data_IF_777021950270
#
_entry.id   IF_777021950270
#
_cell.length_a   1.000
_cell.length_b   1.000
_cell.length_c   1.000
_cell.angle_alpha   90.00
_cell.angle_beta   90.00
_cell.angle_gamma   90.00
#
_symmetry.space_group_name_H-M   'P 1'
#
loop_
_entity.id
_entity.type
_entity.pdbx_description
1 polymer ?
#
# COMPACT_ATOMS: atom_id res chain seq x y z
N UNK A 1 -5.15 -46.35 -80.54
CA UNK A 1 -6.08 -45.56 -79.40
C UNK A 1 -6.64 -46.03 -78.21
N UNK A 2 -5.78 -45.66 -77.57
CA UNK A 2 -6.30 -46.76 -76.09
C UNK A 2 -5.69 -46.02 -74.66
N UNK A 3 -4.58 -44.90 -75.02
CA UNK A 3 -3.40 -44.52 -74.17
C UNK A 3 -3.96 -43.21 -73.36
N UNK A 4 -4.98 -42.62 -74.06
CA UNK A 4 -5.25 -40.96 -73.23
C UNK A 4 -6.51 -41.49 -72.27
N UNK A 5 -7.14 -42.24 -71.75
CA UNK A 5 -8.37 -42.48 -71.02
C UNK A 5 -7.73 -42.42 -69.31
N UNK A 6 -6.58 -43.60 -69.74
CA UNK A 6 -5.93 -43.26 -68.24
C UNK A 6 -5.02 -42.09 -67.61
N UNK A 7 -4.63 -41.15 -68.75
CA UNK A 7 -3.81 -40.27 -68.11
C UNK A 7 -5.21 -39.03 -67.35
N UNK A 8 -5.99 -39.18 -67.59
CA UNK A 8 -6.82 -37.79 -67.41
C UNK A 8 -8.15 -38.33 -66.00
N UNK A 9 -7.65 -39.94 -65.88
CA UNK A 9 -8.35 -40.21 -64.54
C UNK A 9 -7.36 -40.00 -63.25
N UNK A 10 -5.47 -40.25 -63.62
CA UNK A 10 -4.84 -40.24 -62.97
C UNK A 10 -4.69 -38.52 -62.10
N UNK A 11 -4.87 -37.63 -63.26
CA UNK A 11 -4.72 -36.51 -62.79
C UNK A 11 -6.01 -35.91 -61.99
N UNK A 12 -6.95 -36.41 -62.57
CA UNK A 12 -8.28 -35.66 -60.96
C UNK A 12 -7.85 -36.53 -59.90
N UNK A 13 -7.34 -37.88 -59.67
CA UNK A 13 -7.07 -38.64 -58.40
C UNK A 13 -6.22 -37.72 -57.41
N UNK A 14 -4.86 -36.95 -58.10
CA UNK A 14 -4.18 -36.51 -57.61
C UNK A 14 -4.42 -34.83 -57.24
N UNK A 15 -5.85 -34.16 -58.09
CA UNK A 15 -6.16 -32.89 -57.79
C UNK A 15 -6.74 -32.95 -56.16
N UNK A 16 -7.56 -34.00 -56.47
CA UNK A 16 -8.49 -34.55 -55.21
C UNK A 16 -7.99 -34.58 -53.88
N UNK A 17 -6.67 -35.48 -54.05
CA UNK A 17 -5.75 -35.80 -52.95
C UNK A 17 -4.66 -34.64 -52.43
N UNK A 18 -4.55 -33.67 -53.75
CA UNK A 18 -3.38 -32.47 -53.15
C UNK A 18 -4.90 -31.68 -52.03
N UNK A 19 -6.34 -31.18 -53.10
CA UNK A 19 -7.24 -30.19 -52.06
C UNK A 19 -7.33 -30.80 -50.66
N UNK A 20 -7.43 -32.23 -50.91
CA UNK A 20 -7.65 -32.65 -49.48
C UNK A 20 -6.58 -32.71 -48.33
N UNK A 21 -5.34 -32.83 -48.96
CA UNK A 21 -4.47 -32.42 -48.07
C UNK A 21 -3.89 -31.01 -47.60
N UNK A 22 -4.15 -30.16 -48.41
CA UNK A 22 -4.74 -28.42 -47.54
C UNK A 22 -5.49 -27.89 -46.73
N UNK A 23 -6.91 -29.05 -46.74
CA UNK A 23 -7.91 -28.91 -46.08
C UNK A 23 -7.45 -29.05 -44.58
N UNK A 24 -6.64 -30.37 -44.48
CA UNK A 24 -6.24 -31.08 -43.09
C UNK A 24 -5.18 -30.61 -42.50
N UNK A 25 -4.68 -28.95 -42.97
CA UNK A 25 -3.45 -28.67 -42.34
C UNK A 25 -4.25 -27.16 -41.84
N UNK A 26 -5.26 -26.48 -42.72
CA UNK A 26 -6.01 -26.07 -41.96
C UNK A 26 -6.82 -25.68 -40.30
N UNK A 27 -7.40 -27.30 -40.39
CA UNK A 27 -8.21 -27.25 -39.54
C UNK A 27 -7.40 -27.64 -38.19
N UNK A 28 -6.23 -28.06 -38.02
CA UNK A 28 -5.45 -28.34 -37.20
C UNK A 28 -4.84 -26.47 -36.28
N UNK A 29 -5.06 -25.50 -37.13
CA UNK A 29 -4.24 -24.21 -36.87
C UNK A 29 -5.03 -23.26 -36.15
N UNK A 30 -6.30 -23.39 -36.03
CA UNK A 30 -7.65 -22.44 -35.79
C UNK A 30 -7.40 -21.96 -34.34
N UNK A 31 -7.23 -23.21 -33.54
CA UNK A 31 -7.11 -22.99 -32.52
C UNK A 31 -5.83 -22.38 -31.06
N UNK A 32 -4.72 -22.56 -31.73
CA UNK A 32 -3.57 -22.11 -31.24
C UNK A 32 -3.90 -20.69 -32.23
N UNK A 33 -4.21 -20.14 -32.88
CA UNK A 33 -3.98 -18.73 -33.43
C UNK A 33 -4.69 -18.22 -32.14
N UNK A 34 -6.24 -18.74 -32.14
CA UNK A 34 -6.97 -17.94 -30.86
C UNK A 34 -5.96 -17.81 -29.68
N UNK A 35 -5.72 -18.90 -29.18
CA UNK A 35 -4.99 -18.81 -27.87
C UNK A 35 -4.12 -17.52 -28.03
N UNK A 36 -3.15 -17.86 -28.80
CA UNK A 36 -2.01 -17.03 -28.69
C UNK A 36 -2.26 -15.33 -29.24
N UNK A 37 -3.63 -15.39 -30.01
CA UNK A 37 -4.43 -13.95 -29.73
C UNK A 37 -4.42 -13.23 -28.63
N UNK A 38 -5.70 -13.97 -28.10
CA UNK A 38 -5.96 -14.03 -26.73
C UNK A 38 -5.05 -13.30 -25.33
N UNK A 39 -3.77 -14.50 -25.62
CA UNK A 39 -3.01 -13.85 -24.65
C UNK A 39 -2.27 -12.43 -25.31
N UNK A 40 -1.57 -12.34 -26.52
CA UNK A 40 -1.04 -11.25 -26.96
C UNK A 40 -2.16 -9.74 -26.35
N UNK A 41 -3.56 -9.91 -26.54
CA UNK A 41 -4.42 -9.16 -25.81
C UNK A 41 -4.23 -8.54 -24.41
N UNK A 42 -4.14 -10.01 -23.96
CA UNK A 42 -4.06 -9.36 -22.30
C UNK A 42 -2.69 -9.07 -21.65
N UNK A 43 -1.61 -9.17 -22.54
CA UNK A 43 -0.10 -8.38 -22.68
C UNK A 43 -0.41 -7.10 -22.75
N UNK A 44 -0.86 -6.38 -24.13
CA UNK A 44 -1.71 -5.57 -24.39
C UNK A 44 -2.59 -4.63 -23.00
N UNK A 45 -3.08 -5.05 -22.87
CA UNK A 45 -3.95 -4.57 -21.56
C UNK A 45 -3.26 -4.29 -20.07
N UNK A 46 -2.28 -5.62 -19.68
CA UNK A 46 -1.50 -5.48 -18.71
C UNK A 46 -0.12 -4.16 -18.90
N UNK A 47 0.42 -3.73 -20.24
CA UNK A 47 1.36 -2.88 -20.37
C UNK A 47 0.16 -1.64 -20.62
N UNK A 48 -0.96 -1.39 -20.52
CA UNK A 48 -1.91 -0.33 -20.58
C UNK A 48 -1.93 0.05 -18.73
N UNK A 49 -1.64 -0.75 -17.88
CA UNK A 49 -2.44 -0.82 -16.47
C UNK A 49 -0.84 -0.64 -15.65
N UNK A 50 -0.08 -1.34 -15.93
CA UNK A 50 1.60 -1.23 -15.86
C UNK A 50 2.40 0.37 -15.34
N UNK A 51 1.67 0.78 -16.99
CA UNK A 51 2.20 2.35 -17.44
C UNK A 51 1.12 3.27 -16.65
N UNK A 52 0.40 2.82 -15.94
CA UNK A 52 -0.58 3.63 -15.64
C UNK A 52 -0.77 3.80 -13.32
N UNK A 53 0.17 2.63 -13.18
CA UNK A 53 0.63 2.33 -12.01
C UNK A 53 2.10 3.14 -11.86
N UNK A 54 2.89 3.08 -12.77
CA UNK A 54 4.13 3.46 -12.68
C UNK A 54 3.89 5.28 -12.63
N UNK A 55 2.86 6.02 -13.53
CA UNK A 55 2.85 7.25 -13.48
C UNK A 55 1.97 8.05 -12.20
N UNK A 56 1.07 7.35 -11.19
CA UNK A 56 0.53 7.36 -9.75
C UNK A 56 1.62 7.24 -8.97
N UNK A 57 2.56 6.62 -8.89
CA UNK A 57 3.27 6.21 -8.21
C UNK A 57 5.02 7.07 -8.22
N UNK A 58 5.16 7.81 -9.64
CA UNK A 58 5.82 8.72 -10.01
C UNK A 58 5.35 9.87 -9.44
N UNK A 59 4.25 10.25 -9.81
CA UNK A 59 3.14 11.65 -9.35
C UNK A 59 3.19 11.51 -7.52
N UNK A 60 3.48 10.54 -6.68
CA UNK A 60 3.76 10.38 -5.04
C UNK A 60 5.46 10.06 -4.88
N UNK A 61 6.72 10.65 -5.86
CA UNK A 61 7.69 10.53 -5.74
C UNK A 61 8.36 9.15 -5.25
N UNK A 62 7.24 8.18 -5.68
CA UNK A 62 8.14 6.67 -5.21
C UNK A 62 9.34 6.11 -6.30
N UNK A 63 9.91 5.32 -5.65
CA UNK A 63 10.70 4.25 -6.67
C UNK A 63 10.34 3.87 -7.81
N UNK A 64 9.86 3.93 -9.10
CA UNK A 64 9.65 3.26 -10.05
C UNK A 64 10.73 2.32 -11.00
N UNK A 65 11.87 2.79 -10.62
CA UNK A 65 12.93 2.12 -11.58
C UNK A 65 12.92 0.48 -11.90
N UNK A 66 12.62 -0.21 -11.16
CA UNK A 66 12.47 -1.99 -11.20
C UNK A 66 11.27 -1.89 -12.20
N UNK A 67 10.06 -1.56 -12.00
CA UNK A 67 8.91 -1.72 -12.57
C UNK A 67 9.17 -1.45 -14.01
N UNK A 68 9.50 -0.29 -14.32
CA UNK A 68 10.56 1.02 -15.36
C UNK A 68 11.00 -0.71 -16.24
N UNK A 69 11.92 -0.48 -15.67
CA UNK A 69 13.45 -1.71 -16.30
C UNK A 69 12.41 -3.26 -16.74
N UNK A 70 11.56 -3.50 -15.68
CA UNK A 70 10.05 -4.94 -16.27
C UNK A 70 9.77 -4.53 -17.52
N UNK A 71 8.81 -3.65 -17.18
CA UNK A 71 8.16 -2.71 -18.27
C UNK A 71 8.85 -2.80 -19.98
N UNK A 72 10.03 -2.22 -20.02
CA UNK A 72 11.36 -2.08 -21.20
C UNK A 72 11.15 -3.93 -21.74
N UNK A 73 11.61 -4.37 -20.61
CA UNK A 73 11.46 -6.45 -20.96
C UNK A 73 10.08 -6.30 -21.70
N UNK A 74 9.31 -6.65 -21.20
CA UNK A 74 7.78 -6.97 -21.25
C UNK A 74 7.37 -6.26 -22.91
N UNK A 75 7.66 -4.93 -23.06
CA UNK A 75 7.24 -4.54 -24.42
C UNK A 75 8.44 -5.19 -25.56
N UNK A 76 9.11 -5.42 -25.20
CA UNK A 76 10.15 -5.78 -26.52
C UNK A 76 9.52 -7.75 -26.66
N UNK A 77 9.83 -8.26 -25.86
CA UNK A 77 8.67 -9.66 -25.65
C UNK A 77 7.81 -9.50 -26.63
N UNK A 78 6.48 -8.32 -26.05
CA UNK A 78 5.43 -8.17 -26.55
C UNK A 78 5.87 -8.32 -28.29
N UNK A 79 6.72 -6.86 -28.17
CA UNK A 79 6.73 -7.17 -30.13
C UNK A 79 7.67 -8.05 -30.77
N UNK A 80 8.09 -8.99 -30.19
CA UNK A 80 8.37 -10.37 -30.57
C UNK A 80 7.52 -11.41 -30.84
N UNK A 81 6.31 -11.20 -29.66
CA UNK A 81 5.02 -12.45 -29.90
C UNK A 81 3.99 -11.40 -30.91
N UNK A 82 4.29 -9.94 -31.36
CA UNK A 82 3.65 -9.85 -32.35
C UNK A 82 4.24 -10.16 -33.91
N UNK A 83 5.48 -10.08 -34.07
CA UNK A 83 5.88 -10.70 -35.19
C UNK A 83 6.15 -11.50 -35.61
N UNK A 84 6.67 -12.90 -34.42
CA UNK A 84 5.38 -13.85 -34.60
C UNK A 84 4.42 -14.55 -35.27
N UNK A 85 3.57 -13.81 -34.30
CA UNK A 85 2.14 -13.76 -34.92
C UNK A 85 1.97 -13.07 -36.34
N UNK A 86 2.21 -12.77 -36.86
CA UNK A 86 3.06 -12.01 -38.07
C UNK A 86 3.21 -12.74 -39.20
N UNK A 87 4.61 -13.94 -38.47
CA UNK A 87 5.17 -14.56 -39.49
C UNK A 87 4.09 -16.14 -39.55
N UNK A 88 3.13 -16.00 -38.71
CA UNK A 88 1.60 -17.38 -38.40
C UNK A 88 2.43 -18.45 -37.99
N UNK A 89 3.89 -17.95 -37.06
CA UNK A 89 4.58 -18.61 -35.69
C UNK A 89 3.67 -18.56 -34.56
N UNK A 90 2.70 -19.59 -34.28
CA UNK A 90 1.27 -19.22 -33.00
C UNK A 90 2.50 -20.03 -31.90
N UNK A 91 3.44 -20.89 -31.86
CA UNK A 91 4.25 -21.41 -30.55
C UNK A 91 4.65 -20.15 -30.01
N UNK A 92 5.56 -20.06 -30.93
CA UNK A 92 6.25 -18.84 -30.51
C UNK A 92 6.21 -17.74 -30.00
N UNK A 93 5.30 -17.06 -30.70
CA UNK A 93 4.00 -15.93 -30.48
C UNK A 93 3.34 -16.54 -29.26
N UNK A 94 2.89 -17.13 -28.60
CA UNK A 94 2.65 -17.77 -27.53
C UNK A 94 3.40 -17.96 -26.38
N UNK A 95 4.58 -18.33 -26.72
CA UNK A 95 5.66 -18.19 -25.86
C UNK A 95 6.06 -16.74 -25.23
N UNK A 96 6.47 -15.80 -26.08
CA UNK A 96 6.55 -14.85 -25.96
C UNK A 96 5.73 -13.96 -25.05
N UNK A 97 4.64 -14.05 -25.42
CA UNK A 97 3.86 -13.35 -25.10
C UNK A 97 3.14 -13.97 -23.34
N UNK A 98 2.84 -15.23 -23.18
CA UNK A 98 3.59 -15.65 -21.80
C UNK A 98 4.54 -15.32 -20.80
N UNK A 99 5.46 -14.64 -21.11
CA UNK A 99 6.53 -14.65 -20.43
C UNK A 99 6.75 -13.16 -20.80
N UNK A 100 6.08 -12.38 -21.68
CA UNK A 100 5.60 -11.23 -21.08
C UNK A 100 4.90 -10.50 -20.05
N UNK A 101 3.42 -11.72 -19.90
CA UNK A 101 2.61 -11.43 -19.21
C UNK A 101 3.22 -11.80 -17.60
N UNK A 102 3.86 -12.99 -17.73
CA UNK A 102 4.38 -13.33 -16.23
C UNK A 102 5.52 -12.32 -15.58
N UNK A 103 6.05 -11.28 -17.00
CA UNK A 103 7.04 -10.37 -16.21
C UNK A 103 6.27 -9.11 -15.50
N UNK A 104 4.83 -8.73 -16.29
CA UNK A 104 3.81 -7.35 -15.93
C UNK A 104 3.35 -7.43 -15.00
N UNK A 105 2.94 -9.13 -14.35
CA UNK A 105 2.36 -9.80 -13.16
C UNK A 105 3.20 -9.13 -11.98
N UNK A 106 4.81 -9.69 -12.14
CA UNK A 106 5.68 -9.36 -11.15
C UNK A 106 5.91 -7.88 -11.30
N UNK A 107 5.84 -7.48 -11.96
CA UNK A 107 6.49 -5.84 -11.91
C UNK A 107 4.73 -5.30 -11.20
N UNK A 108 3.63 -5.96 -11.86
CA UNK A 108 2.56 -4.92 -10.94
C UNK A 108 2.32 -5.38 -9.54
N UNK A 109 2.54 -6.50 -8.94
CA UNK A 109 2.98 -7.03 -7.75
C UNK A 109 3.73 -5.65 -6.87
N UNK A 110 4.92 -5.74 -7.28
CA UNK A 110 6.07 -4.79 -6.86
C UNK A 110 5.13 -3.30 -6.83
N UNK A 111 4.76 -2.82 -7.83
CA UNK A 111 4.60 -1.49 -7.44
C UNK A 111 3.40 -1.50 -6.30
N UNK A 112 2.35 -2.46 -6.37
CA UNK A 112 0.88 -2.69 -5.61
C UNK A 112 1.47 -2.54 -4.37
N UNK A 113 2.73 -3.50 -4.11
CA UNK A 113 3.45 -3.39 -2.93
C UNK A 113 4.27 -2.12 -2.13
N UNK A 114 4.90 -1.41 -3.37
CA UNK A 114 5.44 0.02 -2.75
C UNK A 114 3.75 1.25 -2.66
N UNK A 115 2.91 1.12 -4.10
CA UNK A 115 1.68 1.72 -3.31
C UNK A 115 0.98 1.67 -2.18
N UNK A 116 1.13 0.38 -1.63
CA UNK A 116 0.31 0.37 -0.51
C UNK A 116 0.91 0.33 0.66
N UNK A 117 2.40 0.66 0.58
CA UNK A 117 3.28 0.76 2.05
C UNK A 117 2.66 2.45 2.46
N UNK A 118 3.21 3.47 1.37
CA UNK A 118 2.53 4.53 1.40
C UNK A 118 1.51 5.24 1.73
N UNK A 119 0.02 3.96 1.09
CA UNK A 119 -1.07 4.49 1.98
C UNK A 119 -1.40 4.05 3.24
N UNK A 120 -0.55 3.14 3.29
CA UNK A 120 -1.07 2.64 4.85
C UNK A 120 -0.06 3.40 6.22
N UNK A 121 0.68 4.23 5.43
CA UNK A 121 1.47 5.17 6.30
C UNK A 121 0.89 5.85 6.66
N UNK A 122 0.13 6.81 5.96
CA UNK A 122 -1.12 7.72 5.57
C UNK A 122 -2.00 7.46 6.80
N UNK A 123 -2.39 6.44 6.83
CA UNK A 123 -3.65 6.10 7.54
C UNK A 123 -3.03 5.53 9.01
N UNK A 124 -2.37 5.29 9.09
CA UNK A 124 -1.20 5.13 10.31
C UNK A 124 -1.14 6.30 11.07
N UNK A 125 -0.57 7.44 10.36
CA UNK A 125 -0.51 8.43 11.20
C UNK A 125 -1.82 9.52 11.09
N UNK A 126 -3.08 9.26 10.66
CA UNK A 126 -4.04 9.81 9.97
C UNK A 126 -4.98 8.75 11.47
N UNK A 127 -4.97 7.71 12.20
CA UNK A 127 -5.37 6.79 13.09
C UNK A 127 -4.42 7.68 14.07
N UNK A 128 -3.48 8.19 14.15
CA UNK A 128 -2.61 8.89 15.08
C UNK A 128 -3.10 9.81 16.00
N UNK A 129 -3.53 10.86 14.88
CA UNK A 129 -4.09 12.28 15.23
C UNK A 129 -5.60 12.13 15.61
N UNK A 130 -6.18 10.80 14.88
CA UNK A 130 -7.70 10.73 15.63
C UNK A 130 -8.20 10.49 17.01
N UNK A 131 -7.02 9.80 17.09
CA UNK A 131 -6.83 9.33 18.58
C UNK A 131 -6.51 10.24 19.60
N UNK A 132 -5.36 10.97 19.18
CA UNK A 132 -5.05 12.30 20.25
C UNK A 132 -6.02 13.30 20.26
N UNK A 133 -6.76 13.47 19.12
CA UNK A 133 -8.34 14.19 19.10
C UNK A 133 -9.50 13.60 19.93
N UNK A 134 -9.60 12.55 20.22
CA UNK A 134 -9.98 11.84 21.21
C UNK A 134 -10.15 11.98 22.60
N UNK A 135 -8.88 11.55 22.90
CA UNK A 135 -7.90 11.91 24.28
C UNK A 135 -8.34 13.04 24.15
N UNK A 136 -7.92 14.51 23.94
CA UNK A 136 -8.11 15.71 24.29
C UNK A 136 -9.82 15.89 24.31
N UNK A 137 -10.72 15.60 23.57
CA UNK A 137 -12.23 15.45 23.88
C UNK A 137 -12.59 15.31 25.47
N UNK A 138 -11.72 13.89 25.55
CA UNK A 138 -12.35 13.18 27.26
C UNK A 138 -11.91 14.15 28.51
N UNK A 139 -10.58 14.68 28.05
CA UNK A 139 -10.03 15.57 29.01
C UNK A 139 -10.98 16.72 28.90
N UNK A 140 -11.60 17.51 27.64
CA UNK A 140 -12.30 18.83 27.34
C UNK A 140 -13.54 19.08 28.66
N UNK A 141 -13.90 20.08 28.70
CA UNK A 141 -14.95 20.51 29.64
C UNK A 141 -16.09 20.31 28.57
N UNK A 142 -17.33 19.48 28.80
CA UNK A 142 -18.43 18.97 28.06
C UNK A 142 -19.43 19.79 28.05
N UNK A 143 -18.85 20.56 29.19
CA UNK A 143 -20.33 21.83 29.28
C UNK A 143 -19.94 23.12 28.37
N UNK A 144 -19.02 23.44 27.77
CA UNK A 144 -18.72 24.41 27.00
C UNK A 144 -19.29 24.00 25.34
N UNK A 145 -19.56 25.28 24.64
CA UNK A 145 -19.57 25.53 23.33
C UNK A 145 -19.22 24.66 22.45
N UNK A 146 -17.69 24.91 22.53
CA UNK A 146 -17.04 24.87 21.65
C UNK A 146 -16.65 23.50 21.79
N UNK A 147 -17.01 22.64 22.37
CA UNK A 147 -16.93 21.20 22.72
C UNK A 147 -17.86 20.10 21.97
N UNK A 148 -18.92 20.66 21.66
CA UNK A 148 -20.16 20.41 20.87
C UNK A 148 -19.56 20.51 19.64
N UNK A 149 -18.82 21.63 18.71
CA UNK A 149 -18.77 21.71 17.42
C UNK A 149 -17.25 20.85 17.11
N UNK A 150 -16.51 20.71 18.35
CA UNK A 150 -15.28 19.74 18.44
C UNK A 150 -15.52 18.26 18.01
N UNK A 151 -16.37 17.99 18.99
CA UNK A 151 -17.08 16.86 18.85
C UNK A 151 -18.04 16.38 17.33
N UNK A 152 -18.63 16.95 16.93
CA UNK A 152 -19.29 16.54 15.28
C UNK A 152 -18.18 16.65 14.55
N UNK A 153 -16.96 17.38 14.56
CA UNK A 153 -15.35 17.31 13.85
C UNK A 153 -15.21 16.04 13.86
N UNK A 154 -14.98 15.58 14.87
CA UNK A 154 -14.21 14.39 15.47
C UNK A 154 -15.03 13.15 15.02
N UNK A 155 -16.71 13.12 14.97
CA UNK A 155 -17.15 12.24 14.14
C UNK A 155 -16.92 11.78 12.86
N UNK A 156 -16.79 13.17 12.22
CA UNK A 156 -16.63 13.23 10.85
C UNK A 156 -15.13 12.41 10.51
N UNK A 157 -14.25 13.10 11.33
CA UNK A 157 -12.60 12.28 11.22
C UNK A 157 -12.79 11.09 11.55
N UNK A 158 -13.46 10.15 12.13
CA UNK A 158 -13.99 8.83 12.25
C UNK A 158 -14.26 8.27 11.46
N UNK A 159 -14.95 8.47 10.88
CA UNK A 159 -16.19 7.90 9.71
C UNK A 159 -15.32 8.18 8.65
N UNK A 160 -14.34 9.37 8.44
CA UNK A 160 -13.14 9.54 6.99
C UNK A 160 -12.31 8.84 6.88
N UNK A 161 -11.75 8.19 8.27
CA UNK A 161 -10.58 7.76 8.68
C UNK A 161 -11.80 6.03 8.24
N UNK A 162 -12.55 5.64 8.56
CA UNK A 162 -13.11 4.20 8.05
C UNK A 162 -13.57 3.85 6.97
N UNK A 163 -13.73 5.21 6.13
CA UNK A 163 -14.03 5.34 4.80
C UNK A 163 -12.05 5.05 3.73
N UNK A 164 -11.36 5.73 4.52
CA UNK A 164 -9.79 5.92 4.09
C UNK A 164 -9.60 3.93 4.14
N UNK A 165 -9.90 3.18 5.54
CA UNK A 165 -9.40 1.61 5.57
C UNK A 165 -9.94 0.72 4.63
N UNK A 166 -11.37 1.18 4.30
CA UNK A 166 -12.24 0.42 3.73
C UNK A 166 -11.52 0.48 2.20
N UNK A 167 -11.31 1.70 1.52
CA UNK A 167 -10.71 1.91 0.50
C UNK A 167 -9.28 1.51 0.29
N UNK A 168 -8.32 1.18 1.27
CA UNK A 168 -7.59 0.27 1.31
C UNK A 168 -7.18 -0.97 1.37
N UNK A 169 -8.42 -1.46 1.79
CA UNK A 169 -8.60 -2.91 1.85
C UNK A 169 -9.41 -3.33 0.68
N UNK A 170 -9.77 -2.54 -0.43
CA UNK A 170 -10.21 -2.66 -1.87
C UNK A 170 -9.46 -2.00 -2.77
N UNK A 171 -8.27 -2.41 -2.51
CA UNK A 171 -6.79 -1.72 -3.36
C UNK A 171 -7.29 -0.35 -4.16
N UNK A 172 -7.98 0.26 -3.37
CA UNK A 172 -8.06 1.67 -3.91
C UNK A 172 -7.36 3.14 -3.16
N UNK A 173 -5.87 2.53 -3.63
CA UNK A 173 -4.75 3.06 -2.26
C UNK A 173 -4.71 4.61 -2.66
N UNK A 174 -5.10 5.63 -3.93
CA UNK A 174 -4.61 6.58 -4.15
C UNK A 174 -5.78 7.29 -3.36
N UNK A 175 -7.71 7.32 -3.31
CA UNK A 175 -8.52 7.02 -2.74
C UNK A 175 -8.11 7.01 -1.00
N UNK A 176 -7.98 5.95 -0.65
CA UNK A 176 -7.60 5.72 1.03
C UNK A 176 -6.44 6.85 1.27
N UNK A 177 -5.38 7.30 0.56
CA UNK A 177 -4.90 8.35 0.95
C UNK A 177 -5.19 9.48 0.99
N UNK A 178 -5.95 10.08 0.48
CA UNK A 178 -7.20 11.49 0.01
C UNK A 178 -7.95 11.12 1.50
N UNK A 179 -8.65 10.20 1.84
CA UNK A 179 -9.43 10.02 2.79
C UNK A 179 -8.92 10.33 4.19
N UNK A 180 -7.76 9.14 4.35
CA UNK A 180 -6.52 9.34 5.41
C UNK A 180 -6.27 10.75 5.83
N UNK A 181 -5.68 11.93 4.38
CA UNK A 181 -5.29 12.97 4.63
C UNK A 181 -6.53 13.56 5.09
N UNK A 182 -7.76 13.71 4.57
CA UNK A 182 -8.55 14.08 4.64
C UNK A 182 -9.31 13.90 6.59
N UNK A 183 -9.15 12.77 7.12
CA UNK A 183 -9.35 12.39 7.89
C UNK A 183 -8.18 13.39 9.09
N UNK A 184 -6.96 13.48 8.88
CA UNK A 184 -5.96 13.89 9.86
C UNK A 184 -6.29 15.40 9.79
N UNK A 185 -7.06 15.78 8.65
CA UNK A 185 -7.25 17.58 8.78
C UNK A 185 -8.46 18.32 9.91
N UNK A 186 -9.53 16.79 9.26
CA UNK A 186 -10.71 17.09 10.29
C UNK A 186 -10.12 16.69 11.99
N UNK A 187 -9.02 15.60 12.44
CA UNK A 187 -8.69 15.85 13.26
C UNK A 187 -7.84 17.09 14.05
N UNK A 188 -7.32 17.58 12.93
CA UNK A 188 -6.33 19.00 13.26
C UNK A 188 -7.55 20.27 13.47
N UNK A 189 -8.76 20.03 12.81
CA UNK A 189 -9.72 21.23 12.85
C UNK A 189 -10.38 21.27 14.61
N UNK A 190 -10.33 19.87 15.17
CA UNK A 190 -10.82 19.69 16.55
C UNK A 190 -9.68 19.96 17.32
N UNK A 191 -8.47 20.72 17.08
CA UNK A 191 -7.84 21.47 17.98
C UNK A 191 -7.74 22.45 17.89
N UNK A 192 -8.14 22.94 16.30
CA UNK A 192 -8.34 24.30 16.29
C UNK A 192 -9.44 24.80 17.13
N UNK A 193 -10.68 24.06 17.16
CA UNK A 193 -11.77 24.54 16.94
C UNK A 193 -11.64 24.63 19.37
N UNK A 194 -10.90 23.99 19.40
CA UNK A 194 -10.76 23.78 21.19
C UNK A 194 -9.47 24.85 21.32
N UNK A 195 -9.16 25.62 20.75
CA UNK A 195 -8.10 26.94 20.58
C UNK A 195 -6.77 26.17 21.66
N UNK A 196 -6.95 25.32 21.11
CA UNK A 196 -5.52 24.40 21.84
C UNK A 196 -4.33 24.22 20.81
N UNK A 197 -3.63 25.08 21.18
CA UNK A 197 -2.42 24.49 20.37
C UNK A 197 -1.52 23.30 21.09
N UNK A 198 -1.49 22.51 20.04
CA UNK A 198 -0.80 21.13 20.08
C UNK A 198 0.52 21.53 20.21
N UNK A 199 1.51 22.22 20.30
CA UNK A 199 2.57 23.04 20.95
C UNK A 199 2.69 22.53 22.65
N UNK A 200 1.73 23.02 22.97
CA UNK A 200 1.65 23.17 24.52
C UNK A 200 1.24 21.68 25.41
N UNK A 201 0.78 21.27 24.83
CA UNK A 201 0.84 19.44 25.06
C UNK A 201 1.71 18.81 25.01
N UNK A 202 2.60 18.83 23.82
CA UNK A 202 4.10 18.11 23.74
C UNK A 202 5.21 18.37 24.43
N UNK A 203 4.87 19.68 25.28
CA UNK A 203 6.01 19.95 26.22
C UNK A 203 5.73 19.39 27.57
N UNK A 204 4.99 19.29 27.82
CA UNK A 204 4.66 18.55 29.71
C UNK A 204 5.04 17.67 30.22
N UNK A 205 6.11 16.55 29.23
CA UNK A 205 6.01 15.20 29.51
C UNK A 205 7.85 15.29 30.23
N UNK A 206 8.59 16.52 30.31
CA UNK A 206 9.68 16.37 30.83
C UNK A 206 9.56 17.07 32.77
N UNK A 207 8.91 17.39 33.40
CA UNK A 207 9.14 17.46 34.74
C UNK A 207 8.65 16.65 35.58
N UNK A 208 8.74 14.90 35.49
CA UNK A 208 8.87 14.19 36.53
C UNK A 208 10.39 14.66 37.37
N UNK A 209 10.31 15.81 38.58
CA UNK A 209 10.39 16.20 39.44
C UNK A 209 10.79 14.59 40.15
N UNK A 210 12.60 14.33 39.93
CA UNK A 210 13.06 13.58 41.36
C UNK A 210 12.71 13.67 42.49
N UNK A 211 12.04 13.78 43.09
CA UNK A 211 11.75 14.03 44.44
C UNK A 211 12.01 12.39 45.06
N UNK A 212 13.34 12.08 45.28
CA UNK A 212 13.79 11.64 45.85
C UNK A 212 14.22 12.37 47.66
N UNK A 213 13.03 12.14 48.85
CA UNK A 213 12.63 11.84 49.59
C UNK A 213 13.76 11.08 50.17
N UNK A 214 14.77 11.22 50.68
CA UNK A 214 16.06 10.68 51.77
C UNK A 214 15.19 10.31 52.86
N UNK A 215 13.93 8.82 53.22
CA UNK A 215 13.66 8.97 54.06
C UNK A 215 14.72 8.00 54.99
N UNK A 216 16.26 8.60 55.90
CA UNK A 216 16.62 8.20 56.93
C UNK A 216 16.06 7.63 58.45
N UNK A 217 16.40 6.27 58.75
CA UNK A 217 16.64 5.96 59.95
C UNK A 217 14.68 5.14 60.72
N UNK A 218 14.49 3.99 60.59
CA UNK A 218 14.95 2.45 61.80
C UNK A 218 14.23 3.02 63.35
N UNK A 219 13.45 2.26 63.56
CA UNK A 219 13.63 1.11 64.55
C UNK A 219 12.53 0.83 64.82
N UNK A 220 12.36 -0.51 65.36
CA UNK A 220 11.57 -1.85 66.44
C UNK A 220 10.06 -1.89 66.21
N UNK A 221 9.54 -2.78 66.03
CA UNK A 221 9.57 -3.99 66.82
C UNK A 221 8.82 -5.45 66.54
N UNK A 222 9.26 -6.45 66.87
CA UNK A 222 8.93 -7.84 67.33
C UNK A 222 7.26 -8.19 66.16
N UNK A 223 6.93 -9.04 65.51
CA UNK A 223 6.86 -10.41 65.95
C UNK A 223 4.81 -11.08 65.83
N UNK A 224 4.83 -11.61 65.15
CA UNK A 224 3.96 -12.98 64.99
C UNK A 224 3.84 -13.55 63.33
N UNK A 225 4.55 -14.33 62.80
CA UNK A 225 4.01 -15.88 63.11
C UNK A 225 2.84 -16.48 63.02
N UNK A 226 2.42 -16.59 62.02
CA UNK A 226 1.17 -17.29 61.50
C UNK A 226 1.13 -17.93 60.01
N UNK A 227 1.21 -18.98 59.72
CA UNK A 227 1.67 -19.85 58.49
C UNK A 227 0.18 -20.09 58.55
N UNK A 228 0.25 -19.89 57.12
CA UNK A 228 -1.29 -20.29 55.81
C UNK A 228 -1.13 -19.78 54.81
N UNK A 229 -0.76 -21.31 54.31
CA UNK A 229 -0.80 -21.59 52.81
C UNK A 229 -2.06 -20.80 52.18
N UNK A 230 -1.51 -20.14 50.73
CA UNK A 230 -2.38 -19.85 49.97
C UNK A 230 -1.25 -19.23 48.63
N UNK A 231 -0.89 -20.72 48.18
CA UNK A 231 -0.42 -20.08 46.71
C UNK A 231 -1.29 -20.28 45.82
N UNK A 232 -2.01 -19.25 45.32
CA UNK A 232 -2.24 -18.75 43.90
C UNK A 232 -2.03 -17.24 43.21
N UNK A 233 -1.64 -17.05 42.14
CA UNK A 233 -1.86 -16.03 41.08
C UNK A 233 -0.46 -14.85 41.49
N UNK A 234 0.53 -15.15 41.33
CA UNK A 234 1.56 -13.87 40.80
C UNK A 234 2.41 -14.15 39.67
N UNK A 235 1.65 -14.83 38.45
CA UNK A 235 1.75 -14.50 36.88
C UNK A 235 1.19 -13.70 36.50
N UNK A 236 0.34 -12.43 37.02
CA UNK A 236 -0.66 -11.75 36.02
C UNK A 236 -0.14 -10.42 36.39
N UNK A 237 0.72 -10.38 37.12
CA UNK A 237 1.26 -8.66 37.52
C UNK A 237 2.34 -8.92 36.85
N UNK A 238 3.59 -9.66 36.05
CA UNK A 238 4.49 -9.34 35.39
C UNK A 238 3.95 -9.07 34.24
N UNK A 239 3.10 -9.68 33.77
CA UNK A 239 1.84 -9.56 32.05
C UNK A 239 2.16 -7.98 32.14
N UNK A 240 0.99 -7.15 33.11
CA UNK A 240 0.78 -6.11 32.74
C UNK A 240 2.28 -4.53 32.01
N UNK A 241 3.17 -5.06 33.44
CA UNK A 241 4.22 -4.19 33.68
C UNK A 241 5.08 -4.09 32.11
N UNK A 242 5.04 -5.21 31.10
CA UNK A 242 5.62 -5.93 30.12
C UNK A 242 4.95 -4.74 29.09
N UNK A 243 3.57 -4.72 29.09
CA UNK A 243 3.04 -4.35 28.49
C UNK A 243 2.82 -2.65 28.12
N UNK A 244 2.53 -2.04 29.42
CA UNK A 244 3.12 -0.50 29.43
C UNK A 244 4.38 -0.15 29.27
N UNK A 245 5.00 -1.01 29.14
CA UNK A 245 6.81 -0.98 28.82
C UNK A 245 6.79 -0.63 27.18
N UNK A 246 6.13 -1.64 26.75
CA UNK A 246 6.16 -1.39 24.95
C UNK A 246 5.66 -0.54 24.47
N UNK A 247 4.38 0.71 25.28
CA UNK A 247 3.36 1.13 24.70
C UNK A 247 3.99 2.69 24.79
N UNK A 248 4.35 3.20 26.32
CA UNK A 248 5.27 4.01 26.09
C UNK A 248 6.44 3.89 25.31
N UNK A 249 7.29 3.31 25.12
CA UNK A 249 8.54 3.09 24.40
C UNK A 249 8.05 3.32 22.88
N UNK A 250 6.63 2.85 22.19
CA UNK A 250 6.44 3.35 21.55
C UNK A 250 5.90 4.78 20.86
N UNK A 251 4.78 5.61 22.09
CA UNK A 251 4.79 6.45 21.96
C UNK A 251 6.46 7.76 21.89
N UNK A 252 7.33 7.39 22.90
CA UNK A 252 8.15 8.23 22.65
C UNK A 252 9.20 7.91 21.10
N UNK A 253 9.15 6.96 20.24
CA UNK A 253 9.39 6.89 18.91
C UNK A 253 8.33 7.65 18.14
N UNK A 254 6.97 7.61 18.55
CA UNK A 254 6.07 8.48 17.76
C UNK A 254 6.53 9.91 18.05
N UNK A 255 6.59 10.67 19.21
CA UNK A 255 7.13 11.85 19.54
C UNK A 255 8.53 12.40 18.63
N UNK A 256 9.55 11.35 18.47
CA UNK A 256 10.56 11.69 18.22
C UNK A 256 10.76 12.28 16.99
N UNK A 257 9.87 10.86 16.10
CA UNK A 257 9.36 11.23 14.51
C UNK A 257 8.29 12.65 13.96
N UNK A 258 7.47 12.94 14.85
CA UNK A 258 7.18 14.24 14.22
C UNK A 258 8.10 15.39 15.06
N UNK A 259 9.01 15.50 15.76
CA UNK A 259 9.89 16.20 15.95
C UNK A 259 10.80 16.07 14.90
N UNK A 260 11.28 15.31 14.02
CA UNK A 260 11.96 15.01 12.81
C UNK A 260 11.12 15.78 11.51
N UNK A 261 9.84 15.01 11.45
CA UNK A 261 9.21 15.80 10.57
C UNK A 261 8.89 17.34 10.37
N UNK A 262 8.81 18.03 11.67
CA UNK A 262 8.88 19.50 12.14
C UNK A 262 10.14 20.14 11.82
N UNK A 263 11.28 19.58 11.90
CA UNK A 263 12.54 19.93 11.28
C UNK A 263 12.43 19.55 9.98
N UNK A 264 11.74 18.64 9.42
CA UNK A 264 12.24 18.84 7.74
C UNK A 264 11.45 19.75 7.11
N UNK A 265 9.82 20.22 7.70
CA UNK A 265 9.26 21.23 7.49
C UNK A 265 10.11 22.45 7.31
N UNK A 266 10.55 22.60 8.51
CA UNK A 266 11.31 23.81 8.69
C UNK A 266 12.73 24.20 7.86
N UNK A 267 13.05 23.12 7.02
CA UNK A 267 14.44 22.91 6.04
C UNK A 267 13.72 23.24 4.96
N UNK A 268 12.60 22.41 4.33
CA UNK A 268 11.99 22.69 3.41
C UNK A 268 11.34 24.73 2.76
N UNK A 269 11.13 25.33 4.04
CA UNK A 269 10.51 26.09 4.00
C UNK A 269 12.07 27.42 4.22
N UNK A 270 13.12 27.17 4.42
CA UNK A 270 14.58 27.91 4.67
C UNK A 270 14.65 27.24 2.93
N UNK A 271 14.51 26.37 1.99
CA UNK A 271 15.03 25.90 0.90
C UNK A 271 14.43 27.31 0.18
N UNK A 272 12.77 27.17 0.25
CA UNK A 272 12.22 27.70 -1.17
C UNK A 272 12.53 28.94 -0.77
N UNK A 273 12.77 29.74 0.70
CA UNK A 273 12.96 31.03 1.20
C UNK A 273 14.22 31.40 0.30
N UNK A 274 15.28 30.50 0.08
CA UNK A 274 16.78 30.80 -0.56
C UNK A 274 15.92 30.84 -2.70
N UNK A 275 15.26 30.03 -2.78
CA UNK A 275 15.31 29.98 -4.24
C UNK A 275 14.30 31.52 -4.36
N UNK A 276 13.41 32.00 -3.58
CA UNK A 276 13.08 33.49 -3.92
C UNK A 276 13.84 34.19 -4.14
N UNK A 277 15.19 34.48 -3.04
CA UNK A 277 15.61 35.36 -2.86
C UNK A 277 16.91 35.30 -4.05
N UNK A 278 17.11 34.07 -5.01
CA UNK A 278 17.60 34.18 -6.47
C UNK A 278 17.21 34.80 -7.50
N UNK A 279 15.62 34.70 -7.51
CA UNK A 279 14.76 35.00 -8.70
C UNK A 279 14.28 36.58 -8.60
#
# INVERSE_FOLDING_TARGET
>A
MQTTTNTRVITFIFAALLSALCATTALAAEPYEKEATDRINAVEKQLSEIRSLINQAQEKDIFTSYAEDSLDDAVDLYDDAMKQKLDEDWDDALAFADEAYDILDDAIDDLDQELSAESKEKIILARQWVRLADDILDDTDKDDLDYEDAMLIFIEAERTLEDAEEAFDDQHYDDAEELAEDAADFADDVFNELDLRIEDYLTDDEEEEDSSEDEEDADDDQGCNHCSDDDIDDEKEASNTAYNSTEAALHAQIAQLLQVITLLKQIIALQQSQIDLFR
#
